data_IF_374020164743
#
_entry.id   IF_374020164743
#
_cell.length_a   1.000
_cell.length_b   1.000
_cell.length_c   1.000
_cell.angle_alpha   90.00
_cell.angle_beta   90.00
_cell.angle_gamma   90.00
#
_symmetry.space_group_name_H-M   'P 1'
#
loop_
_entity.id
_entity.type
_entity.pdbx_description
1 polymer ?
#
# COMPACT_ATOMS: atom_id res chain seq x y z
N UNK A 1 14.59 -6.77 9.67
CA UNK A 1 14.85 -6.25 8.83
C UNK A 1 15.00 -7.03 7.47
N UNK A 2 15.70 -7.50 7.42
CA UNK A 2 16.31 -8.66 5.68
C UNK A 2 15.06 -9.12 5.63
N UNK A 3 15.10 -10.26 6.87
CA UNK A 3 13.67 -10.91 6.61
C UNK A 3 12.09 -10.51 6.44
N UNK A 4 12.14 -9.62 6.75
CA UNK A 4 10.77 -9.11 6.65
C UNK A 4 10.82 -8.95 5.09
N UNK A 5 11.99 -7.75 4.36
CA UNK A 5 11.82 -7.80 3.18
C UNK A 5 11.67 -8.41 2.21
N UNK A 6 12.53 -9.75 2.64
CA UNK A 6 12.50 -10.85 1.59
C UNK A 6 10.60 -11.67 1.64
N UNK A 7 10.20 -11.90 2.92
CA UNK A 7 8.76 -11.87 3.20
C UNK A 7 7.69 -11.14 2.54
N UNK A 8 8.30 -9.91 2.31
CA UNK A 8 7.27 -8.59 2.05
C UNK A 8 7.61 -9.24 -0.03
N UNK A 9 8.67 -9.13 -0.31
CA UNK A 9 8.48 -9.29 -1.76
C UNK A 9 7.70 -10.78 -2.19
N UNK A 10 7.90 -11.37 -1.80
CA UNK A 10 7.14 -12.67 -2.07
C UNK A 10 5.75 -13.11 -2.19
N UNK A 11 5.60 -11.69 -1.18
CA UNK A 11 3.92 -11.62 -0.85
C UNK A 11 3.54 -10.71 -1.93
N UNK A 12 4.52 -9.39 -2.57
CA UNK A 12 3.69 -8.60 -3.91
C UNK A 12 4.33 -9.23 -4.91
N UNK A 13 5.30 -10.28 -5.06
CA UNK A 13 4.78 -11.17 -6.13
C UNK A 13 3.89 -11.78 -6.38
N UNK A 14 3.19 -12.27 -5.31
CA UNK A 14 1.94 -13.03 -5.48
C UNK A 14 0.80 -12.20 -5.79
N UNK A 15 0.72 -11.46 -5.20
CA UNK A 15 -0.46 -10.18 -5.57
C UNK A 15 -0.48 -9.30 -7.38
N UNK A 16 0.50 -10.01 -8.28
CA UNK A 16 0.28 -9.91 -9.22
C UNK A 16 -0.99 -10.61 -10.36
N UNK A 17 -2.04 -9.72 -9.93
CA UNK A 17 -3.64 -10.37 -9.96
C UNK A 17 -3.25 -9.92 -11.20
N UNK A 18 -3.18 -11.44 -12.51
CA UNK A 18 -3.97 -10.93 -14.20
C UNK A 18 -5.16 -10.75 -13.63
N UNK A 19 -5.67 -9.22 -14.54
CA UNK A 19 -7.65 -9.15 -14.27
C UNK A 19 -7.76 -8.86 -16.36
N UNK A 20 -8.01 -9.25 -16.88
CA UNK A 20 -8.68 -9.82 -17.89
C UNK A 20 -9.78 -9.55 -17.89
N UNK A 21 -10.33 -7.51 -18.67
CA UNK A 21 -11.79 -7.77 -18.84
C UNK A 21 -11.84 -7.83 -20.11
N UNK A 22 -12.86 -8.45 -20.26
CA UNK A 22 -13.76 -8.70 -21.80
C UNK A 22 -14.75 -7.34 -21.97
N UNK A 23 -14.11 -6.53 -22.32
CA UNK A 23 -14.80 -4.84 -22.78
C UNK A 23 -16.00 -4.99 -23.88
N UNK A 24 -17.21 -4.88 -23.34
CA UNK A 24 -18.42 -4.63 -24.00
C UNK A 24 -18.92 -3.08 -24.22
N UNK A 25 -18.93 -2.44 -25.51
CA UNK A 25 -18.27 -1.23 -25.82
C UNK A 25 -18.65 0.02 -25.67
N UNK A 26 -19.97 0.21 -24.27
CA UNK A 26 -20.65 1.54 -24.10
C UNK A 26 -20.25 1.63 -22.37
N UNK A 27 -19.88 0.42 -21.84
CA UNK A 27 -19.64 0.69 -20.25
C UNK A 27 -17.77 1.70 -20.06
N UNK A 28 -17.05 1.44 -20.45
CA UNK A 28 -15.75 1.87 -20.49
C UNK A 28 -15.34 3.02 -20.26
N UNK A 29 -16.03 4.33 -21.14
CA UNK A 29 -15.31 5.84 -20.98
C UNK A 29 -16.52 6.05 -19.41
N UNK A 30 -16.81 5.62 -18.80
CA UNK A 30 -17.53 5.76 -17.65
C UNK A 30 -16.49 5.59 -16.13
N UNK A 31 -15.80 4.24 -16.40
CA UNK A 31 -15.65 4.07 -15.42
C UNK A 31 -13.36 4.79 -15.22
N UNK A 32 -13.12 4.71 -16.25
CA UNK A 32 -11.83 5.24 -16.80
C UNK A 32 -11.67 7.10 -16.02
N UNK A 33 -12.79 7.76 -16.60
CA UNK A 33 -13.10 9.28 -15.94
C UNK A 33 -13.07 9.19 -14.75
N UNK A 34 -13.30 8.13 -13.92
CA UNK A 34 -13.39 7.83 -12.68
C UNK A 34 -12.25 7.45 -11.73
N UNK A 35 -11.71 6.52 -12.45
CA UNK A 35 -10.23 6.20 -12.10
C UNK A 35 -9.04 7.25 -11.69
N UNK A 36 -9.14 8.01 -13.45
CA UNK A 36 -8.33 9.24 -13.29
C UNK A 36 -8.36 10.56 -12.26
N UNK A 37 -9.92 11.00 -12.45
CA UNK A 37 -10.49 11.81 -11.30
C UNK A 37 -10.18 11.59 -10.10
N UNK A 38 -10.05 9.96 -9.65
CA UNK A 38 -9.60 9.88 -7.81
C UNK A 38 -8.21 10.02 -7.84
N UNK A 39 -7.43 9.48 -8.59
CA UNK A 39 -5.73 9.72 -8.59
C UNK A 39 -5.29 11.06 -8.58
N UNK A 40 -6.07 11.98 -9.50
CA UNK A 40 -5.04 13.11 -9.55
C UNK A 40 -6.36 14.07 -8.48
N UNK A 41 -6.88 13.71 -7.61
CA UNK A 41 -7.53 14.48 -6.54
C UNK A 41 -6.75 14.24 -5.53
N UNK A 42 -7.34 12.84 -5.46
CA UNK A 42 -7.80 12.12 -3.71
C UNK A 42 -5.96 11.89 -3.32
N UNK A 43 -5.05 11.37 -4.58
CA UNK A 43 -3.96 11.37 -3.91
C UNK A 43 -3.08 12.49 -2.88
N UNK A 44 -2.82 13.62 -3.67
CA UNK A 44 -2.37 15.04 -3.29
C UNK A 44 -3.13 15.49 -2.18
N UNK A 45 -4.55 15.33 -1.96
CA UNK A 45 -5.07 15.70 -0.80
C UNK A 45 -4.56 14.76 0.26
N UNK A 46 -4.66 13.39 -0.11
CA UNK A 46 -4.28 12.27 1.48
C UNK A 46 -3.01 12.37 1.29
N UNK A 47 -1.75 12.87 0.45
CA UNK A 47 -0.13 12.57 0.90
C UNK A 47 0.07 13.74 2.09
N UNK A 48 -0.53 14.81 2.03
CA UNK A 48 -0.23 15.67 3.60
C UNK A 48 -0.57 15.29 4.87
N UNK A 49 -2.00 14.29 4.43
CA UNK A 49 -3.04 14.22 5.99
C UNK A 49 -1.80 13.12 6.24
N UNK A 50 -1.15 11.95 5.17
CA UNK A 50 -0.81 10.45 5.54
C UNK A 50 0.85 11.03 6.63
N UNK A 51 1.14 12.26 5.97
CA UNK A 51 2.38 12.77 6.30
C UNK A 51 2.43 12.91 7.75
N UNK A 52 1.16 14.20 8.12
CA UNK A 52 0.85 14.71 9.57
C UNK A 52 0.24 13.78 10.40
N UNK A 53 0.01 12.20 9.95
CA UNK A 53 -0.56 11.08 10.63
C UNK A 53 0.81 10.66 11.18
N UNK A 54 2.25 10.53 10.49
CA UNK A 54 3.24 10.02 11.02
C UNK A 54 3.88 11.21 12.56
N UNK A 55 3.54 12.47 12.19
CA UNK A 55 3.96 13.06 12.88
C UNK A 55 3.29 13.09 15.00
N UNK A 56 1.79 12.61 14.44
CA UNK A 56 0.62 12.43 15.72
C UNK A 56 1.16 12.32 16.86
N UNK A 57 2.13 11.20 16.80
CA UNK A 57 2.12 9.93 17.92
C UNK A 57 3.01 10.82 18.69
N UNK A 58 3.81 11.75 18.23
CA UNK A 58 5.35 12.19 18.66
C UNK A 58 5.14 13.61 19.38
N UNK A 59 3.80 14.76 18.38
CA UNK A 59 3.39 15.74 18.89
C UNK A 59 2.83 15.78 20.34
N UNK A 60 3.84 16.81 21.17
CA UNK A 60 2.62 16.58 21.94
C UNK A 60 1.53 17.66 21.94
N UNK A 61 0.16 17.98 22.27
CA UNK A 61 -0.27 19.03 22.19
C UNK A 61 -0.27 19.96 22.92
N UNK A 62 -0.14 21.38 22.14
CA UNK A 62 0.55 22.49 23.21
C UNK A 62 1.61 22.20 23.56
N UNK A 63 2.41 21.60 23.57
CA UNK A 63 3.82 21.64 23.85
C UNK A 63 5.20 21.30 23.28
N UNK A 64 5.01 20.72 21.98
CA UNK A 64 6.26 20.23 21.07
C UNK A 64 6.42 21.93 20.56
N UNK A 65 8.00 22.30 20.84
CA UNK A 65 8.61 23.19 20.08
C UNK A 65 9.31 21.85 18.34
N UNK A 66 8.76 23.19 17.32
CA UNK A 66 9.09 22.07 16.03
C UNK A 66 10.61 21.66 16.35
N UNK A 67 11.62 22.25 16.88
CA UNK A 67 13.17 21.95 16.76
C UNK A 67 13.51 20.76 17.44
N UNK A 68 12.43 20.62 18.95
CA UNK A 68 12.65 19.02 19.15
C UNK A 68 11.98 17.95 18.16
N UNK A 69 11.36 17.98 17.76
CA UNK A 69 10.59 17.55 16.93
C UNK A 69 11.52 16.82 15.72
N UNK A 70 12.26 17.90 14.88
CA UNK A 70 13.18 17.60 13.47
C UNK A 70 14.14 16.64 14.03
N UNK A 71 14.68 17.32 15.49
CA UNK A 71 15.92 16.55 15.94
C UNK A 71 15.44 14.92 16.36
N UNK A 72 14.23 14.34 16.38
CA UNK A 72 14.00 13.40 16.99
C UNK A 72 13.28 12.48 15.44
N UNK A 73 12.49 13.24 14.69
CA UNK A 73 12.13 12.70 13.14
C UNK A 73 13.28 12.38 12.23
N UNK A 74 14.33 13.02 12.35
CA UNK A 74 15.25 13.06 11.26
C UNK A 74 15.96 11.82 10.94
N UNK A 75 16.67 10.99 11.88
CA UNK A 75 16.63 9.69 11.53
C UNK A 75 15.91 8.41 10.99
N UNK A 76 14.28 8.98 11.85
CA UNK A 76 12.91 8.19 10.77
C UNK A 76 12.39 8.85 9.66
N UNK A 77 13.01 10.00 9.06
CA UNK A 77 13.05 10.22 8.04
C UNK A 77 13.89 10.07 6.89
N UNK A 78 15.18 10.15 7.39
CA UNK A 78 16.53 9.56 6.65
C UNK A 78 15.96 7.84 6.67
N UNK A 79 15.36 7.41 7.34
CA UNK A 79 14.99 5.40 7.26
C UNK A 79 14.28 5.22 6.51
N UNK A 80 13.12 6.05 6.23
CA UNK A 80 12.16 5.98 5.41
C UNK A 80 12.53 6.36 4.39
N UNK A 81 13.23 7.46 3.79
CA UNK A 81 13.96 7.65 2.82
C UNK A 81 14.79 6.54 1.99
N UNK A 82 15.75 6.04 2.64
CA UNK A 82 16.45 5.19 2.07
C UNK A 82 15.65 3.70 1.96
N UNK A 83 14.40 3.30 2.63
CA UNK A 83 13.68 1.98 2.59
C UNK A 83 12.80 2.47 1.68
N UNK A 84 12.49 3.25 1.14
CA UNK A 84 11.45 3.83 -0.27
C UNK A 84 12.03 3.89 -1.37
N UNK A 85 13.18 3.97 -1.37
CA UNK A 85 14.13 3.69 -2.50
C UNK A 85 14.69 2.55 -2.70
N UNK A 86 14.91 1.94 -2.06
CA UNK A 86 16.26 0.65 -1.63
C UNK A 86 14.68 -0.52 -2.32
N UNK A 87 13.65 -0.31 -1.61
CA UNK A 87 12.06 -1.22 -2.18
C UNK A 87 12.06 -1.70 -3.31
N UNK A 88 11.87 -0.53 -4.06
CA UNK A 88 11.09 -0.75 -5.34
C UNK A 88 12.62 -1.11 -6.37
N UNK A 89 14.42 -0.96 -6.13
CA UNK A 89 14.84 -1.67 -6.64
C UNK A 89 15.19 -3.21 -6.61
N UNK A 90 14.48 -3.33 -5.86
CA UNK A 90 14.41 -5.19 -5.28
C UNK A 90 13.20 -6.05 -6.76
N UNK A 91 12.31 -5.23 -7.12
CA UNK A 91 11.23 -5.44 -7.68
C UNK A 91 11.94 -4.84 -9.41
N UNK A 92 11.31 -5.78 -10.45
CA UNK A 92 11.87 -5.63 -12.08
C UNK A 92 11.90 -4.37 -12.68
N UNK A 93 10.29 -3.55 -12.07
CA UNK A 93 11.04 -1.96 -12.40
C UNK A 93 10.58 -0.77 -11.40
N UNK A 94 11.39 -0.25 -11.45
CA UNK A 94 11.13 0.99 -10.78
C UNK A 94 10.22 1.96 -11.39
N UNK A 95 9.12 2.03 -10.34
CA UNK A 95 8.40 3.11 -10.54
C UNK A 95 7.99 4.49 -9.21
N UNK A 96 8.42 5.54 -9.54
CA UNK A 96 8.66 7.49 -8.75
C UNK A 96 7.03 6.96 -7.77
N UNK A 97 6.09 6.70 -8.21
CA UNK A 97 5.05 6.91 -7.54
C UNK A 97 4.91 5.74 -6.50
N UNK A 98 5.50 4.72 -6.77
CA UNK A 98 5.93 3.59 -5.68
C UNK A 98 6.84 3.88 -4.66
N UNK A 99 7.31 4.33 -4.80
CA UNK A 99 8.61 4.88 -4.33
C UNK A 99 8.16 6.01 -3.13
N UNK A 100 7.19 7.04 -3.62
CA UNK A 100 6.37 7.92 -2.95
C UNK A 100 5.36 7.57 -2.08
N UNK A 101 4.77 6.70 -2.54
CA UNK A 101 3.40 5.92 -1.58
C UNK A 101 4.21 5.22 -0.24
N UNK A 102 5.39 4.67 -1.02
CA UNK A 102 6.40 3.75 0.15
C UNK A 102 7.16 5.02 1.51
N UNK A 103 7.61 5.82 0.45
CA UNK A 103 7.65 6.60 1.80
C UNK A 103 7.01 7.35 2.96
N UNK A 104 5.84 7.46 2.33
CA UNK A 104 4.66 8.02 3.39
C UNK A 104 4.72 6.52 4.38
N UNK A 105 4.51 5.21 3.65
CA UNK A 105 4.20 4.43 5.21
C UNK A 105 5.18 3.97 5.88
N UNK A 106 6.23 4.02 5.69
CA UNK A 106 7.62 4.14 6.55
C UNK A 106 8.23 5.04 6.70
N UNK A 107 7.32 6.59 6.88
CA UNK A 107 7.31 7.21 7.56
C UNK A 107 6.62 7.13 8.86
N UNK A 108 5.42 6.54 8.61
CA UNK A 108 4.89 6.55 9.66
C UNK A 108 5.25 5.10 10.62
N UNK A 109 5.66 4.31 10.07
CA UNK A 109 6.56 2.82 10.81
C UNK A 109 7.63 3.62 11.53
N UNK A 110 8.55 4.33 10.79
CA UNK A 110 9.42 5.02 11.41
C UNK A 110 9.03 5.56 12.37
N UNK A 111 8.74 6.46 12.51
CA UNK A 111 7.95 7.40 13.80
C UNK A 111 7.37 6.79 14.63
N UNK A 112 6.78 5.56 14.30
CA UNK A 112 5.69 4.58 15.15
C UNK A 112 7.40 4.17 16.74
N UNK A 113 8.12 3.52 15.60
CA UNK A 113 9.67 2.99 15.98
C UNK A 113 10.31 4.03 17.27
N UNK A 114 10.22 5.13 16.23
CA UNK A 114 10.94 6.25 17.64
C UNK A 114 10.24 6.48 18.79
N UNK A 115 8.94 6.92 18.65
CA UNK A 115 8.00 7.02 19.87
C UNK A 115 8.34 5.98 20.47
N UNK A 116 7.94 4.82 20.03
CA UNK A 116 8.28 3.46 21.38
C UNK A 116 9.58 3.73 21.70
N UNK A 117 10.90 3.65 20.74
CA UNK A 117 12.09 3.73 21.92
C UNK A 117 11.91 5.15 22.84
N UNK A 118 11.75 6.22 22.86
CA UNK A 118 12.08 7.70 23.47
C UNK A 118 10.81 7.09 24.42
N UNK A 119 9.61 6.71 24.36
CA UNK A 119 8.89 6.35 25.56
C UNK A 119 9.58 5.31 26.35
N UNK A 120 9.99 4.35 26.34
CA UNK A 120 10.09 3.18 26.86
C UNK A 120 11.91 4.06 27.80
N UNK A 121 12.77 4.66 26.65
CA UNK A 121 14.32 5.08 27.28
C UNK A 121 13.80 6.19 28.99
N UNK A 122 12.54 6.95 28.69
CA UNK A 122 12.11 7.93 29.55
C UNK A 122 10.53 7.35 30.47
N UNK A 123 10.93 6.10 30.48
CA UNK A 123 9.68 5.47 31.40
C UNK A 123 9.92 4.51 33.05
N UNK A 124 11.69 5.36 33.13
CA UNK A 124 12.58 4.99 34.76
C UNK A 124 12.79 3.41 34.24
N UNK A 125 13.02 2.97 35.71
CA UNK A 125 14.30 1.68 35.96
C UNK A 125 13.49 0.54 35.84
N UNK A 126 14.13 0.05 35.16
CA UNK A 126 13.48 -1.60 35.06
C UNK A 126 13.62 -2.13 33.73
N UNK A 127 13.52 -3.54 33.20
CA UNK A 127 13.43 -4.20 32.11
C UNK A 127 12.80 -3.58 30.64
N UNK A 128 12.92 -3.85 29.53
CA UNK A 128 11.91 -3.35 28.38
C UNK A 128 11.09 -3.66 28.51
N UNK A 129 10.80 -4.83 28.68
CA UNK A 129 9.26 -5.57 28.33
C UNK A 129 8.44 -4.93 29.76
N UNK A 130 8.92 -4.67 31.17
CA UNK A 130 8.43 -4.26 31.80
C UNK A 130 7.55 -2.74 32.44
N UNK A 131 8.85 -2.44 30.96
CA UNK A 131 8.49 -0.49 30.43
C UNK A 131 7.55 -0.55 29.35
N UNK A 132 7.36 -1.52 28.94
CA UNK A 132 6.20 -1.22 27.71
C UNK A 132 4.79 -2.30 28.32
N UNK A 133 5.15 -3.25 29.46
CA UNK A 133 3.18 -3.54 29.71
C UNK A 133 3.01 -2.45 30.97
N UNK A 134 3.87 -1.48 31.19
CA UNK A 134 3.21 -0.09 31.73
C UNK A 134 2.53 0.70 31.08
N UNK A 135 2.19 0.18 29.75
CA UNK A 135 1.73 1.43 28.90
C UNK A 135 0.34 1.37 28.81
N UNK A 136 -0.58 2.48 28.66
CA UNK A 136 -2.04 2.43 28.56
C UNK A 136 -2.17 1.69 27.21
N UNK A 137 -3.27 1.03 27.09
CA UNK A 137 -4.18 0.13 26.13
C UNK A 137 -4.71 1.21 24.95
N UNK A 138 -4.90 2.14 25.52
CA UNK A 138 -5.24 3.56 24.46
C UNK A 138 -3.69 3.85 23.55
N UNK A 139 -2.43 3.48 24.08
CA UNK A 139 -1.40 3.88 23.47
C UNK A 139 -0.77 3.12 22.53
N UNK A 140 -1.54 1.40 22.70
CA UNK A 140 -1.17 0.22 21.51
C UNK A 140 -2.40 0.56 20.72
N UNK A 141 -3.53 0.48 21.17
CA UNK A 141 -4.62 1.04 20.17
C UNK A 141 -4.27 2.30 19.07
N UNK A 142 -3.70 3.48 19.55
CA UNK A 142 -3.28 4.28 18.66
C UNK A 142 -2.06 3.98 17.73
N UNK A 143 -1.17 3.27 18.30
CA UNK A 143 -0.05 2.55 17.58
C UNK A 143 -0.79 1.83 16.35
N UNK A 144 -1.87 0.53 16.97
CA UNK A 144 -2.41 -0.13 16.03
C UNK A 144 -3.07 0.30 14.68
N UNK A 145 -3.52 1.26 14.77
CA UNK A 145 -4.36 2.09 14.46
C UNK A 145 -3.41 3.08 13.29
N UNK A 146 -1.99 3.79 13.74
CA UNK A 146 -1.62 4.16 12.23
C UNK A 146 -0.44 3.07 11.50
N UNK A 147 -0.49 1.80 12.61
CA UNK A 147 -0.01 0.42 11.32
C UNK A 147 -0.74 0.44 10.44
N UNK A 148 -2.22 0.42 10.96
CA UNK A 148 -3.01 -0.16 10.02
C UNK A 148 -3.15 0.80 8.72
N UNK A 149 -3.16 2.10 8.47
CA UNK A 149 -3.07 3.28 7.78
C UNK A 149 -1.85 2.52 7.17
N UNK A 150 -0.69 2.28 7.32
CA UNK A 150 0.34 2.17 7.26
C UNK A 150 0.36 1.03 6.42
N UNK A 151 0.36 -0.67 6.51
CA UNK A 151 0.14 -1.13 5.95
C UNK A 151 -1.43 -1.06 4.73
N UNK A 152 -2.34 -0.40 4.49
CA UNK A 152 -3.11 -0.03 3.78
C UNK A 152 -2.54 0.74 2.65
N UNK A 153 -1.85 1.78 2.67
CA UNK A 153 -1.03 2.72 1.69
C UNK A 153 0.15 1.70 1.54
N UNK A 154 0.62 0.98 1.69
CA UNK A 154 1.59 -0.21 1.15
C UNK A 154 0.50 -0.65 0.36
N UNK A 155 -0.26 -1.45 0.48
CA UNK A 155 -1.41 -2.45 -0.10
C UNK A 155 -1.69 -1.54 -1.57
N UNK A 156 -2.57 -0.50 -1.58
CA UNK A 156 -2.80 -0.10 -2.39
C UNK A 156 -1.63 0.57 -3.62
N UNK A 157 -0.49 1.14 -3.12
CA UNK A 157 0.74 1.47 -3.49
C UNK A 157 1.29 0.54 -4.44
N UNK A 158 1.19 -0.56 -3.75
CA UNK A 158 2.00 -2.29 -4.41
C UNK A 158 0.86 -2.50 -5.71
N UNK A 159 -0.49 -2.62 -5.41
CA UNK A 159 -1.44 -2.94 -6.45
C UNK A 159 -1.55 -2.07 -7.48
N UNK A 160 -1.62 -0.41 -7.28
CA UNK A 160 -1.82 0.70 -8.23
C UNK A 160 0.03 0.38 -8.83
N UNK A 161 1.33 -0.05 -8.48
CA UNK A 161 2.16 0.13 -9.00
C UNK A 161 2.57 -0.79 -9.95
N UNK A 162 2.49 -2.02 -9.44
CA UNK A 162 3.05 -3.48 -10.24
C UNK A 162 1.57 -4.40 -10.85
N UNK A 163 0.39 -4.27 -10.77
CA UNK A 163 -0.86 -4.18 -11.31
C UNK A 163 -0.76 -4.33 -13.06
N UNK A 164 -1.03 -5.44 -13.45
CA UNK A 164 -0.88 -5.78 -14.66
C UNK A 164 -1.98 -5.47 -15.82
N UNK A 165 -2.88 -4.75 -16.12
CA UNK A 165 -3.82 -4.72 -16.58
C UNK A 165 -3.80 -5.00 -18.15
N UNK A 166 -4.38 -5.57 -18.97
CA UNK A 166 -4.25 -5.47 -20.63
C UNK A 166 -6.02 -5.70 -21.35
N UNK A 167 -6.51 -4.50 -21.54
CA UNK A 167 -7.43 -4.88 -22.21
C UNK A 167 -7.48 -4.56 -23.63
N UNK A 168 -8.07 -5.99 -24.03
CA UNK A 168 -7.97 -6.77 -25.00
C UNK A 168 -9.26 -7.39 -25.72
N UNK A 169 -9.70 -6.92 -27.31
CA UNK A 169 -10.80 -7.61 -27.64
C UNK A 169 -10.34 -8.88 -28.44
N UNK A 170 -10.97 -10.05 -27.81
CA UNK A 170 -10.94 -11.32 -28.15
C UNK A 170 -11.78 -11.75 -29.27
N UNK A 171 -11.78 -12.67 -30.38
CA UNK A 171 -12.25 -13.60 -31.50
C UNK A 171 -11.98 -14.85 -30.94
N UNK A 172 -13.37 -15.58 -31.83
CA UNK A 172 -12.73 -17.14 -31.13
C UNK A 172 -11.37 -17.58 -31.61
N UNK A 173 -10.78 -18.36 -30.71
CA UNK A 173 -9.35 -18.88 -31.02
C UNK A 173 -8.17 -18.51 -30.91
N UNK A 174 -8.04 -16.67 -30.36
CA UNK A 174 -7.60 -15.83 -30.20
C UNK A 174 -6.60 -15.96 -29.06
N UNK A 175 -5.60 -15.60 -28.85
CA UNK A 175 -4.28 -16.11 -27.88
C UNK A 175 -4.10 -14.71 -27.17
N UNK A 176 -3.73 -14.81 -25.55
CA UNK A 176 -3.20 -13.00 -25.32
C UNK A 176 -2.27 -13.88 -24.45
N UNK A 177 -1.21 -13.44 -24.20
CA UNK A 177 0.00 -13.68 -22.78
C UNK A 177 -0.23 -12.24 -22.51
N UNK A 178 -0.52 -12.60 -20.65
CA UNK A 178 -0.17 -11.51 -20.01
C UNK A 178 0.86 -11.93 -18.28
N UNK A 179 1.28 -11.50 -17.88
CA UNK A 179 1.86 -11.96 -16.81
C UNK A 179 2.76 -13.12 -16.55
N UNK A 180 3.12 -13.82 -17.43
CA UNK A 180 4.01 -15.09 -18.19
C UNK A 180 2.52 -16.51 -18.44
N UNK A 181 1.27 -15.86 -18.38
CA UNK A 181 0.01 -16.75 -18.11
C UNK A 181 0.07 -16.49 -20.14
N UNK A 182 -1.06 -17.74 -20.18
CA UNK A 182 -1.59 -17.54 -22.03
C UNK A 182 -2.96 -18.33 -22.07
N UNK A 183 -3.73 -17.49 -22.21
CA UNK A 183 -4.62 -17.16 -22.67
C UNK A 183 -5.70 -17.68 -23.89
N UNK A 184 -6.69 -18.39 -24.18
CA UNK A 184 -6.86 -18.77 -25.54
C UNK A 184 -8.58 -18.85 -25.32
N UNK A 185 -9.28 -17.59 -25.90
CA UNK A 185 -10.13 -17.58 -25.88
C UNK A 185 -11.52 -18.90 -26.89
N UNK A 186 -12.10 -19.73 -26.04
CA UNK A 186 -12.44 -21.24 -26.56
C UNK A 186 -13.96 -20.55 -27.55
N UNK A 187 -14.58 -19.30 -26.75
CA UNK A 187 -15.97 -19.12 -27.09
C UNK A 187 -17.05 -18.64 -25.78
N UNK A 188 -17.56 -18.43 -26.18
CA UNK A 188 -19.11 -17.90 -25.14
C UNK A 188 -20.44 -18.95 -25.06
N UNK A 189 -20.68 -19.46 -23.99
CA UNK A 189 -21.97 -20.58 -24.06
C UNK A 189 -23.02 -19.85 -22.79
N UNK A 190 -24.04 -19.74 -23.38
CA UNK A 190 -25.24 -19.09 -22.64
C UNK A 190 -25.49 -20.41 -21.50
N UNK A 191 -25.61 -19.97 -20.27
CA UNK A 191 -25.99 -20.80 -19.13
C UNK A 191 -27.09 -20.01 -18.54
N UNK A 192 -28.33 -20.96 -18.44
CA UNK A 192 -29.45 -20.40 -17.63
C UNK A 192 -29.15 -20.36 -15.93
N UNK A 193 -29.88 -19.29 -15.56
CA UNK A 193 -29.70 -19.51 -14.00
C UNK A 193 -30.81 -19.61 -13.44
N UNK A 194 -31.19 -19.17 -12.24
CA UNK A 194 -32.62 -19.95 -11.50
C UNK A 194 -33.50 -18.55 -11.77
N UNK A 195 -33.17 -17.40 -12.23
CA UNK A 195 -33.57 -16.06 -12.56
C UNK A 195 -32.76 -15.48 -13.68
N UNK A 196 -32.01 -15.50 -13.98
CA UNK A 196 -31.21 -15.02 -15.18
C UNK A 196 -30.19 -15.86 -16.39
N UNK A 197 -29.85 -15.20 -17.47
CA UNK A 197 -29.48 -16.01 -18.25
C UNK A 197 -27.99 -15.01 -18.59
N UNK A 198 -27.31 -15.89 -18.14
CA UNK A 198 -25.82 -15.47 -17.99
C UNK A 198 -24.93 -16.05 -19.47
N UNK A 199 -24.15 -15.29 -20.50
CA UNK A 199 -23.50 -15.27 -20.93
C UNK A 199 -21.87 -15.90 -20.34
N UNK A 200 -21.61 -16.48 -20.37
CA UNK A 200 -20.13 -17.75 -20.00
C UNK A 200 -19.32 -17.38 -21.29
N UNK A 201 -17.95 -17.15 -20.64
CA UNK A 201 -16.83 -17.19 -21.38
C UNK A 201 -16.19 -18.19 -21.02
N UNK A 202 -15.66 -19.10 -21.97
CA UNK A 202 -14.74 -20.12 -22.08
C UNK A 202 -13.50 -19.80 -22.36
N UNK A 203 -12.17 -20.16 -21.40
CA UNK A 203 -10.95 -19.09 -21.72
C UNK A 203 -10.02 -19.77 -21.27
#
# INVERSE_FOLDING_TARGET
>A
LCLFFISFRDICLASKEVMIKISLNNFKISLFSHFIYFETIFVPLMAPAIFLIGLGPIARWKQASLPSLVTRLRWAFVVSMVSALTMPLLMEEWKPMVSFGLLLAFWIITSIVVNIKHRIQNSGQGSVIARLTRQSSSYYGMHCAHLGIAAFVIGVTMVNGYETEKDVRMELGNIVSIGGYTFKFNGTTNKPGPNYKATVGDI
#
